data_IF_027073279680
#
_entry.id   IF_027073279680
#
_cell.length_a   1.000
_cell.length_b   1.000
_cell.length_c   1.000
_cell.angle_alpha   90.00
_cell.angle_beta   90.00
_cell.angle_gamma   90.00
#
_symmetry.space_group_name_H-M   'P 1'
#
loop_
_entity.id
_entity.type
_entity.pdbx_description
1 polymer ?
#
# COMPACT_ATOMS: atom_id res chain seq x y z
N UNK A 1 -63.03 -2.69 55.60
CA UNK A 1 -62.66 -4.32 54.53
C UNK A 1 -61.99 -3.81 52.96
N UNK A 2 -60.88 -4.97 52.80
CA UNK A 2 -60.28 -4.72 51.70
C UNK A 2 -60.38 -4.29 50.29
N UNK A 3 -59.91 -3.92 49.93
CA UNK A 3 -59.20 -4.61 48.07
C UNK A 3 -58.53 -3.11 47.84
N UNK A 4 -57.36 -3.67 47.65
CA UNK A 4 -55.95 -3.69 46.64
C UNK A 4 -55.62 -2.53 45.87
N UNK A 5 -54.64 -1.35 46.13
CA UNK A 5 -53.72 -1.26 45.40
C UNK A 5 -53.83 -1.59 43.56
N UNK A 6 -54.05 -0.66 43.21
CA UNK A 6 -53.45 -1.04 41.29
C UNK A 6 -52.38 0.19 41.20
N UNK A 7 -51.25 -0.40 40.53
CA UNK A 7 -50.35 -0.48 39.97
C UNK A 7 -49.29 1.03 39.77
N UNK A 8 -48.10 1.17 41.13
CA UNK A 8 -47.10 0.50 40.53
C UNK A 8 -46.52 1.01 39.28
N UNK A 9 -45.93 1.75 39.24
CA UNK A 9 -44.47 2.71 38.25
C UNK A 9 -44.59 2.45 36.97
N UNK A 10 -44.84 3.47 36.21
CA UNK A 10 -44.44 4.09 34.99
C UNK A 10 -43.73 5.08 34.44
N UNK A 11 -42.08 4.55 34.67
CA UNK A 11 -41.25 5.81 34.89
C UNK A 11 -39.72 4.39 34.14
N UNK A 12 -39.35 4.01 33.65
CA UNK A 12 -38.34 3.25 33.06
C UNK A 12 -38.45 2.43 32.11
N UNK A 13 -37.75 3.13 31.26
CA UNK A 13 -37.25 2.73 29.63
C UNK A 13 -37.03 3.99 29.40
N UNK A 14 -35.75 4.80 29.64
CA UNK A 14 -34.59 4.95 28.86
C UNK A 14 -33.57 4.73 29.01
N UNK A 15 -33.40 3.64 28.33
CA UNK A 15 -32.22 2.99 27.78
C UNK A 15 -31.71 3.16 26.85
N UNK A 16 -30.68 4.34 27.06
CA UNK A 16 -29.61 4.39 26.05
C UNK A 16 -28.89 3.92 25.65
N UNK A 17 -29.17 3.33 24.45
CA UNK A 17 -28.29 2.68 23.11
C UNK A 17 -27.16 3.43 23.07
N UNK A 18 -26.11 3.40 24.04
CA UNK A 18 -24.55 3.21 24.01
C UNK A 18 -24.61 2.84 22.72
N UNK A 19 -24.79 3.12 21.15
CA UNK A 19 -23.66 2.41 20.14
C UNK A 19 -22.20 1.95 20.70
N UNK A 20 -21.88 1.20 20.18
CA UNK A 20 -20.52 0.54 20.57
C UNK A 20 -19.16 1.48 19.18
N UNK A 21 -18.98 2.42 19.84
CA UNK A 21 -17.83 2.90 19.30
C UNK A 21 -16.73 1.78 18.46
N UNK A 22 -16.72 0.99 19.02
CA UNK A 22 -15.68 -0.07 18.95
C UNK A 22 -15.69 -0.48 17.49
N UNK A 23 -17.25 -0.65 17.18
CA UNK A 23 -17.21 -2.12 15.86
C UNK A 23 -16.80 -1.29 14.60
N UNK A 24 -17.07 -0.23 14.39
CA UNK A 24 -16.44 1.17 13.32
C UNK A 24 -15.01 0.68 12.79
N UNK A 25 -13.97 0.95 14.13
CA UNK A 25 -12.46 0.74 14.25
C UNK A 25 -11.77 -0.55 13.93
N UNK A 26 -12.55 -1.75 14.40
CA UNK A 26 -12.31 -2.95 14.12
C UNK A 26 -12.69 -3.29 12.57
N UNK A 27 -13.69 -2.48 11.79
CA UNK A 27 -14.54 -3.08 10.36
C UNK A 27 -13.42 -1.73 9.46
N UNK A 28 -12.75 -0.46 9.80
CA UNK A 28 -12.27 0.26 9.26
C UNK A 28 -10.52 -0.51 9.32
N UNK A 29 -9.73 -1.03 10.49
CA UNK A 29 -8.61 -1.66 10.27
C UNK A 29 -9.21 -2.97 9.21
N UNK A 30 -10.61 -3.80 9.03
CA UNK A 30 -10.18 -4.68 7.94
C UNK A 30 -9.78 -4.07 6.42
N UNK A 31 -10.84 -2.81 6.20
CA UNK A 31 -10.81 -2.46 5.26
C UNK A 31 -9.09 -0.96 4.90
N UNK A 32 -8.82 -1.02 5.75
CA UNK A 32 -7.30 -0.49 5.94
C UNK A 32 -6.50 -1.67 5.33
N UNK A 33 -6.12 -2.71 6.08
CA UNK A 33 -5.63 -4.45 5.65
C UNK A 33 -6.61 -4.50 3.81
N UNK A 34 -7.43 -4.42 3.65
CA UNK A 34 -7.85 -4.79 2.38
C UNK A 34 -7.54 -4.27 1.51
N UNK A 35 -7.27 -2.85 0.99
CA UNK A 35 -6.92 -1.45 0.90
C UNK A 35 -4.82 -1.93 0.95
N UNK A 36 -4.70 -1.57 1.40
CA UNK A 36 -3.02 -2.27 1.52
C UNK A 36 -2.74 -4.00 0.68
N UNK A 37 -3.73 -4.60 1.44
CA UNK A 37 -3.25 -6.12 0.04
C UNK A 37 -3.39 -5.51 -1.02
N UNK A 38 -4.68 -4.66 -1.88
CA UNK A 38 -4.62 -4.46 -2.54
C UNK A 38 -4.11 -3.85 -3.86
N UNK A 39 -3.27 -2.53 -2.96
CA UNK A 39 -2.18 -1.73 -3.48
C UNK A 39 -1.17 -2.77 -4.11
N UNK A 40 -0.38 -3.79 -2.56
CA UNK A 40 0.44 -4.59 -2.14
C UNK A 40 0.73 -5.57 -3.80
N UNK A 41 -0.73 -6.10 -4.19
CA UNK A 41 -0.81 -6.79 -5.16
C UNK A 41 -0.66 -6.31 -6.58
N UNK A 42 -0.97 -4.85 -6.61
CA UNK A 42 -0.49 -4.02 -8.27
C UNK A 42 0.73 -4.23 -8.42
N UNK A 43 1.68 -4.62 -9.32
CA UNK A 43 3.30 -4.96 -9.67
C UNK A 43 3.49 -3.07 -10.15
N UNK A 44 2.81 -2.18 -10.34
CA UNK A 44 3.11 -0.68 -11.06
C UNK A 44 3.41 -0.06 -9.53
N UNK A 45 2.63 -0.86 -8.58
CA UNK A 45 2.73 0.05 -7.59
C UNK A 45 3.75 -0.33 -6.42
N UNK A 46 4.44 0.88 -5.64
CA UNK A 46 5.25 0.57 -4.28
C UNK A 46 4.67 -0.03 -3.12
N UNK A 47 4.29 -0.65 -2.43
CA UNK A 47 3.10 -0.08 -1.16
C UNK A 47 4.08 -0.11 0.01
N UNK A 48 5.31 0.14 -0.38
CA UNK A 48 6.14 0.62 0.88
C UNK A 48 6.08 1.96 0.97
N UNK A 49 6.46 2.76 -0.01
CA UNK A 49 5.72 4.19 -0.22
C UNK A 49 4.19 4.70 -0.17
N UNK A 50 3.88 4.13 0.24
CA UNK A 50 2.16 4.29 0.39
C UNK A 50 1.32 4.15 1.57
N UNK A 51 1.09 4.96 2.54
CA UNK A 51 0.84 4.32 3.58
C UNK A 51 -0.94 4.50 3.56
N UNK A 52 -1.97 3.71 4.11
CA UNK A 52 -3.20 3.91 3.81
C UNK A 52 -3.81 4.04 5.22
N UNK A 53 -4.41 4.85 5.34
CA UNK A 53 -5.25 5.06 6.66
C UNK A 53 -7.00 4.80 6.18
N UNK A 54 -7.72 4.15 7.18
CA UNK A 54 -9.33 4.21 6.79
C UNK A 54 -10.17 4.71 8.08
N UNK A 55 -10.92 5.57 7.92
CA UNK A 55 -12.10 6.23 8.48
C UNK A 55 -13.59 6.16 8.15
N UNK A 56 -14.59 5.50 8.96
CA UNK A 56 -15.72 6.20 8.20
C UNK A 56 -15.90 5.41 6.47
N UNK A 57 -15.15 4.46 6.32
CA UNK A 57 -15.49 3.64 5.26
C UNK A 57 -14.47 5.23 3.85
N UNK A 58 -14.45 5.93 4.63
CA UNK A 58 -13.19 6.57 3.56
C UNK A 58 -11.85 6.44 3.74
N UNK A 59 -11.05 6.07 2.43
CA UNK A 59 -9.61 5.55 2.50
C UNK A 59 -9.08 7.19 2.63
N UNK A 60 -7.96 7.25 3.16
CA UNK A 60 -6.51 8.58 3.22
C UNK A 60 -5.21 7.55 2.80
N UNK A 61 -5.00 7.80 1.37
CA UNK A 61 -3.77 7.97 0.50
C UNK A 61 -2.78 8.88 0.48
N UNK A 62 -1.64 8.42 1.62
CA UNK A 62 -0.37 9.45 1.86
C UNK A 62 0.83 8.77 1.31
N UNK A 63 1.91 9.67 1.23
CA UNK A 63 3.00 9.11 0.40
C UNK A 63 3.79 9.62 -0.69
N UNK A 64 4.51 8.89 -1.28
CA UNK A 64 5.15 9.60 -2.58
C UNK A 64 5.06 8.24 -3.65
N UNK A 65 4.70 8.23 -4.59
CA UNK A 65 4.54 8.04 -6.46
C UNK A 65 5.92 8.23 -7.51
N UNK A 66 5.97 7.75 -8.06
CA UNK A 66 6.79 7.46 -9.17
C UNK A 66 6.36 9.24 -10.55
N UNK A 67 4.98 8.66 -10.39
CA UNK A 67 4.52 9.66 -11.82
C UNK A 67 2.81 9.42 -11.45
N UNK A 68 2.18 10.28 -12.19
CA UNK A 68 0.77 10.61 -11.80
C UNK A 68 0.14 9.42 -12.47
N UNK A 69 0.19 8.66 -13.50
CA UNK A 69 -0.64 7.14 -13.20
C UNK A 69 -0.10 6.45 -12.44
N UNK A 70 1.01 6.36 -11.74
CA UNK A 70 0.91 5.56 -10.33
C UNK A 70 -0.13 6.47 -9.38
N UNK A 71 -0.01 7.41 -9.09
CA UNK A 71 -0.87 8.42 -8.00
C UNK A 71 -2.47 8.06 -8.63
N UNK A 72 -3.13 7.87 -9.78
CA UNK A 72 -4.31 7.95 -10.22
C UNK A 72 -4.30 6.39 -10.04
N UNK A 73 -3.74 5.37 -10.67
CA UNK A 73 -3.98 4.02 -10.42
C UNK A 73 -4.16 3.38 -8.58
N UNK A 74 -3.29 4.03 -7.66
CA UNK A 74 -3.26 4.32 -6.71
C UNK A 74 -4.70 4.53 -5.59
N UNK A 75 -5.09 5.41 -6.24
CA UNK A 75 -6.66 5.87 -5.90
C UNK A 75 -7.95 5.11 -6.64
N UNK A 76 -7.31 4.41 -7.73
CA UNK A 76 -8.57 3.28 -8.61
C UNK A 76 -8.75 2.30 -7.99
N UNK A 77 -7.02 1.68 -7.34
CA UNK A 77 -7.24 0.53 -6.99
C UNK A 77 -7.50 0.45 -5.47
N UNK A 78 -7.61 1.77 -4.64
CA UNK A 78 -8.11 1.38 -3.00
C UNK A 78 -9.84 1.98 -3.43
N UNK A 79 -10.11 2.86 -4.29
CA UNK A 79 -11.72 3.01 -4.54
C UNK A 79 -12.42 1.36 -5.31
N UNK A 80 -11.78 0.45 -5.70
CA UNK A 80 -12.09 -0.90 -6.41
C UNK A 80 -12.25 -1.81 -4.90
N UNK A 81 -11.71 -1.36 -3.86
CA UNK A 81 -11.69 -2.34 -3.01
C UNK A 81 -13.30 -2.25 -1.98
N UNK A 82 -14.03 -3.53 -1.93
CA UNK A 82 -15.24 -3.31 -1.42
C UNK A 82 -15.36 -2.70 -0.09
N UNK A 83 -16.61 -1.97 -0.21
CA UNK A 83 -16.78 -1.18 1.53
C UNK A 83 -15.55 0.17 1.66
N UNK A 84 -15.06 0.47 0.72
CA UNK A 84 -14.83 1.65 0.30
C UNK A 84 -15.60 2.65 -0.40
N UNK A 85 -15.91 3.87 0.11
CA UNK A 85 -17.12 4.84 -0.62
C UNK A 85 -16.31 6.06 -1.04
N UNK A 86 -15.13 6.50 -0.39
CA UNK A 86 -14.84 7.84 -0.55
C UNK A 86 -13.15 7.16 -0.95
N UNK A 87 -12.18 7.64 -1.41
CA UNK A 87 -10.57 8.12 -1.16
C UNK A 87 -10.51 9.61 -1.29
N UNK A 88 -9.35 9.77 -0.84
CA UNK A 88 -8.69 11.11 -0.11
C UNK A 88 -7.39 10.50 -0.74
N UNK A 89 -7.01 11.39 -1.85
CA UNK A 89 -5.65 10.80 -2.54
C UNK A 89 -4.86 12.07 -2.46
N UNK A 90 -4.23 12.17 -1.32
CA UNK A 90 -2.44 13.03 -0.84
C UNK A 90 -1.37 12.69 -1.30
N UNK A 91 -1.41 11.98 -2.73
CA UNK A 91 0.09 10.96 -2.57
C UNK A 91 0.80 12.03 -3.40
N UNK A 92 1.84 12.29 -3.11
CA UNK A 92 2.95 13.49 -3.81
C UNK A 92 3.95 12.39 -5.06
N UNK A 93 3.90 13.15 -6.04
CA UNK A 93 4.71 12.88 -8.00
C UNK A 93 6.00 13.09 -7.59
N UNK A 94 6.69 12.21 -7.05
CA UNK A 94 8.41 12.48 -7.26
C UNK A 94 8.90 11.39 -8.55
N UNK A 95 9.29 12.08 -9.34
CA UNK A 95 10.08 11.36 -10.69
C UNK A 95 11.17 11.02 -9.99
N UNK A 96 12.40 11.53 -8.75
CA UNK A 96 13.41 11.04 -8.57
C UNK A 96 13.57 9.50 -8.05
N UNK A 97 11.97 8.99 -7.46
CA UNK A 97 11.14 7.69 -7.28
C UNK A 97 11.99 6.65 -8.64
N UNK A 98 11.93 7.08 -9.77
CA UNK A 98 12.19 6.57 -10.68
C UNK A 98 13.40 5.79 -10.68
N UNK A 99 13.51 4.46 -9.77
CA UNK A 99 14.53 3.55 -9.98
C UNK A 99 14.90 2.85 -11.27
N UNK A 100 15.64 3.29 -12.05
CA UNK A 100 16.84 2.63 -12.93
C UNK A 100 18.32 3.58 -12.28
N UNK A 101 18.47 2.35 -10.98
CA UNK A 101 19.70 2.83 -10.30
C UNK A 101 20.79 2.70 -11.80
N UNK A 102 21.13 3.61 -12.49
CA UNK A 102 22.63 3.72 -13.64
C UNK A 102 23.78 3.01 -13.02
N UNK A 103 24.01 2.64 -11.83
CA UNK A 103 24.99 2.04 -10.97
C UNK A 103 24.92 0.17 -11.63
N UNK A 104 23.50 -0.71 -11.93
CA UNK A 104 22.97 -1.66 -11.85
C UNK A 104 23.63 -1.78 -13.34
N UNK A 105 23.30 -1.38 -14.47
CA UNK A 105 24.19 -0.96 -16.06
C UNK A 105 25.30 -1.10 -15.96
N UNK A 106 25.66 0.23 -15.36
CA UNK A 106 26.97 0.22 -15.38
C UNK A 106 28.05 -0.63 -14.75
N UNK A 107 27.68 -1.46 -13.78
CA UNK A 107 28.02 -2.84 -13.58
C UNK A 107 27.61 -3.99 -13.86
N UNK A 108 26.95 -4.22 -14.99
CA UNK A 108 26.66 -5.07 -15.38
C UNK A 108 27.34 -4.99 -17.24
N UNK A 109 27.59 -3.35 -17.41
CA UNK A 109 28.71 -2.86 -18.46
C UNK A 109 30.16 -3.56 -18.14
N UNK A 110 30.52 -3.89 -16.92
CA UNK A 110 32.12 -3.46 -15.96
C UNK A 110 32.17 -4.98 -16.22
N UNK A 111 31.16 -5.91 -15.59
CA UNK A 111 31.45 -7.38 -15.48
C UNK A 111 31.60 -7.53 -16.93
N UNK A 112 30.87 -7.26 -18.22
CA UNK A 112 30.71 -7.40 -19.46
C UNK A 112 32.21 -7.50 -19.87
N UNK A 113 32.54 -6.14 -19.57
CA UNK A 113 34.09 -6.03 -19.78
C UNK A 113 35.41 -6.51 -19.72
N UNK A 114 35.33 -7.03 -18.46
CA UNK A 114 36.01 -7.73 -17.55
C UNK A 114 36.27 -9.25 -18.28
N UNK A 115 34.88 -9.74 -18.67
CA UNK A 115 34.31 -10.89 -19.47
C UNK A 115 35.59 -10.93 -20.34
N UNK A 116 35.16 -10.00 -21.23
CA UNK A 116 35.57 -9.89 -23.00
C UNK A 116 37.13 -9.71 -22.79
N UNK A 117 37.46 -8.99 -21.70
CA UNK A 117 39.20 -8.66 -21.73
C UNK A 117 39.88 -9.86 -21.16
N UNK A 118 39.23 -10.95 -20.05
CA UNK A 118 39.80 -12.14 -19.85
C UNK A 118 40.12 -12.78 -21.10
N UNK A 119 39.06 -12.96 -21.49
CA UNK A 119 38.94 -14.07 -23.07
C UNK A 119 39.87 -13.52 -23.80
N UNK A 120 39.98 -12.47 -24.20
CA UNK A 120 41.32 -11.47 -25.49
C UNK A 120 42.56 -11.85 -24.56
N UNK A 121 42.82 -11.68 -23.51
CA UNK A 121 44.01 -12.34 -22.95
C UNK A 121 44.44 -13.99 -22.51
N UNK A 122 43.44 -14.36 -22.24
CA UNK A 122 43.57 -15.90 -22.66
C UNK A 122 44.07 -16.25 -23.80
N UNK A 123 43.22 -15.89 -24.77
CA UNK A 123 43.77 -16.16 -26.61
C UNK A 123 45.38 -15.68 -27.03
N UNK A 124 45.63 -14.61 -26.12
CA UNK A 124 47.18 -13.92 -26.41
C UNK A 124 47.66 -14.52 -25.91
N UNK A 125 47.61 -15.15 -24.39
CA UNK A 125 48.72 -15.90 -23.38
C UNK A 125 48.76 -17.39 -24.80
N UNK A 126 47.95 -18.17 -25.30
CA UNK A 126 48.35 -19.26 -25.89
C UNK A 126 48.60 -19.33 -26.92
N UNK A 127 48.42 -18.10 -27.62
CA UNK A 127 49.12 -17.56 -29.14
C UNK A 127 50.79 -17.45 -29.19
N UNK A 128 51.29 -16.73 -27.90
CA UNK A 128 52.76 -16.26 -27.74
C UNK A 128 53.82 -17.40 -26.91
N UNK A 129 53.12 -18.58 -26.90
CA UNK A 129 53.61 -19.38 -25.97
C UNK A 129 53.86 -20.53 -27.13
N UNK A 130 52.99 -20.65 -28.14
CA UNK A 130 53.24 -22.05 -29.34
C UNK A 130 53.74 -21.16 -30.57
N UNK A 131 54.80 -20.00 -30.59
CA UNK A 131 55.71 -19.62 -31.20
C UNK A 131 57.01 -20.04 -31.19
#
# INVERSE_FOLDING_TARGET
MSAITRSVVLATTLLSICAPAFADSVQDARLQGSVQTALSLNRMLNPFRITVQVQDHRAQLSGAVENQIERDLAEHVALATRGIEQVDNQLEVNAELSERPLELRAYAQRVEDATLAAVVRARLLWSRTTA
#
